data_IF_788285380811
#
_entry.id   IF_788285380811
#
_cell.length_a   1.000
_cell.length_b   1.000
_cell.length_c   1.000
_cell.angle_alpha   90.00
_cell.angle_beta   90.00
_cell.angle_gamma   90.00
#
_symmetry.space_group_name_H-M   'P 1'
#
loop_
_entity.id
_entity.type
_entity.pdbx_description
1 polymer ?
#
# COMPACT_ATOMS: atom_id res chain seq x y z
N UNK A 1 -15.38 49.46 42.57
CA UNK A 1 -14.99 48.65 41.26
C UNK A 1 -13.64 48.06 41.00
N UNK A 2 -13.72 46.49 40.22
CA UNK A 2 -12.58 46.48 39.67
C UNK A 2 -13.09 44.86 39.38
N UNK A 3 -13.71 44.65 38.42
CA UNK A 3 -13.84 43.52 37.99
C UNK A 3 -13.21 43.34 36.62
N UNK A 4 -12.67 42.70 36.39
CA UNK A 4 -12.69 41.87 34.60
C UNK A 4 -11.60 40.86 35.03
N UNK A 5 -12.23 39.60 34.93
CA UNK A 5 -12.61 38.34 33.63
C UNK A 5 -11.46 37.97 33.41
N UNK A 6 -11.64 36.61 33.85
CA UNK A 6 -10.99 35.66 33.03
C UNK A 6 -11.40 35.56 31.99
N UNK A 7 -10.06 35.27 30.76
CA UNK A 7 -10.16 35.65 29.29
C UNK A 7 -9.85 34.05 28.94
N UNK A 8 -10.38 33.12 28.69
CA UNK A 8 -10.18 31.78 28.70
C UNK A 8 -9.24 31.31 27.45
N UNK A 9 -9.05 30.47 28.06
CA UNK A 9 -7.48 29.42 26.93
C UNK A 9 -8.47 29.28 25.90
N UNK A 10 -8.26 29.48 25.04
CA UNK A 10 -8.84 29.01 23.10
C UNK A 10 -8.23 28.25 23.31
N UNK A 11 -9.01 27.07 23.22
CA UNK A 11 -8.85 25.39 22.51
C UNK A 11 -8.83 25.61 21.16
N UNK A 12 -7.67 26.39 20.52
CA UNK A 12 -7.60 25.49 19.32
C UNK A 12 -7.82 24.34 18.83
N UNK A 13 -8.82 24.33 18.08
CA UNK A 13 -9.37 22.69 17.50
C UNK A 13 -8.05 21.80 17.08
N UNK A 14 -8.25 21.01 16.81
CA UNK A 14 -6.65 20.30 16.12
C UNK A 14 -6.59 20.96 15.26
N UNK A 15 -5.54 21.53 14.51
CA UNK A 15 -5.45 22.30 13.13
C UNK A 15 -5.65 21.37 11.86
N UNK A 16 -5.93 21.83 10.88
CA UNK A 16 -6.23 20.77 9.89
C UNK A 16 -5.41 19.89 9.59
N UNK A 17 -4.16 20.32 8.97
CA UNK A 17 -2.56 19.39 9.20
C UNK A 17 -2.91 18.21 10.06
N UNK A 18 -3.46 18.36 11.37
CA UNK A 18 -3.32 17.20 12.84
C UNK A 18 -4.75 16.20 12.22
N UNK A 19 -5.57 17.09 11.59
CA UNK A 19 -7.02 16.12 11.11
C UNK A 19 -6.68 15.23 10.02
N UNK A 20 -6.02 15.57 9.23
CA UNK A 20 -5.83 14.62 7.79
C UNK A 20 -4.67 14.10 7.95
N UNK A 21 -3.59 14.38 9.42
CA UNK A 21 -2.63 13.44 9.70
C UNK A 21 -3.17 12.12 9.97
N UNK A 22 -4.05 12.09 10.87
CA UNK A 22 -5.06 11.28 11.88
C UNK A 22 -5.43 10.50 10.43
N UNK A 23 -6.42 11.31 9.66
CA UNK A 23 -6.96 10.50 8.62
C UNK A 23 -6.11 9.34 7.84
N UNK A 24 -4.63 9.64 7.76
CA UNK A 24 -4.25 9.14 7.11
C UNK A 24 -3.20 7.91 7.60
N UNK A 25 -3.40 7.77 9.06
CA UNK A 25 -2.88 6.92 9.69
C UNK A 25 -3.50 6.74 11.81
N UNK A 26 -4.58 6.13 10.68
CA UNK A 26 -6.03 5.91 11.77
C UNK A 26 -5.58 4.45 12.41
N UNK A 27 -4.71 3.64 12.58
CA UNK A 27 -4.04 2.98 13.29
C UNK A 27 -2.77 2.55 12.62
N UNK A 28 -2.40 2.04 14.27
CA UNK A 28 -0.92 2.07 14.15
C UNK A 28 -0.44 0.58 13.25
N UNK A 29 0.99 0.52 12.97
CA UNK A 29 1.95 0.12 12.51
C UNK A 29 2.02 -1.57 12.76
N UNK A 30 1.18 -2.08 12.36
CA UNK A 30 1.04 -3.80 12.65
C UNK A 30 -0.50 -3.94 13.70
N UNK A 31 -0.50 -2.98 14.41
CA UNK A 31 -2.43 -3.48 14.67
C UNK A 31 -3.36 -4.15 13.34
N UNK A 32 -3.93 -5.14 13.69
CA UNK A 32 -5.10 -5.08 12.97
C UNK A 32 -6.75 -4.49 13.40
N UNK A 33 -6.80 -3.69 14.37
CA UNK A 33 -8.07 -3.09 14.76
C UNK A 33 -8.91 -2.66 14.20
N UNK A 34 -8.16 -1.98 12.83
CA UNK A 34 -8.53 -1.60 11.60
C UNK A 34 -9.30 -2.67 10.63
N UNK A 35 -8.77 -4.20 10.58
CA UNK A 35 -9.25 -5.00 10.02
C UNK A 35 -10.56 -5.78 10.10
N UNK A 36 -11.15 -5.83 8.75
CA UNK A 36 -12.40 -6.48 8.74
C UNK A 36 -11.80 -7.97 8.43
N UNK A 37 -12.29 -8.98 9.56
CA UNK A 37 -11.60 -10.47 9.38
C UNK A 37 -10.67 -10.50 9.18
N UNK A 38 -9.48 -10.12 9.80
CA UNK A 38 -8.03 -10.33 9.74
C UNK A 38 -7.87 -12.00 9.83
N UNK A 39 -6.97 -12.45 9.11
CA UNK A 39 -5.75 -13.66 8.85
C UNK A 39 -4.95 -13.42 10.16
N UNK A 40 -3.93 -14.15 10.34
CA UNK A 40 -3.13 -13.93 11.63
C UNK A 40 -2.28 -13.18 11.18
N UNK A 41 -1.64 -12.32 12.31
CA UNK A 41 -0.43 -11.16 11.79
C UNK A 41 0.57 -11.61 11.30
N UNK A 42 0.61 -12.40 11.22
CA UNK A 42 2.02 -12.93 10.65
C UNK A 42 1.75 -13.00 9.23
N UNK A 43 0.55 -13.81 8.85
CA UNK A 43 -0.05 -13.81 7.36
C UNK A 43 -0.36 -12.78 6.74
N UNK A 44 -1.06 -11.54 7.48
CA UNK A 44 -1.05 -10.26 6.95
C UNK A 44 0.14 -9.30 7.09
N UNK A 45 1.37 -9.62 7.40
CA UNK A 45 2.22 -9.09 7.40
C UNK A 45 3.35 -9.80 5.95
N UNK A 46 3.05 -10.70 5.73
CA UNK A 46 3.43 -11.58 4.56
C UNK A 46 2.68 -10.90 3.14
N UNK A 47 1.25 -10.84 3.44
CA UNK A 47 0.50 -9.99 2.10
C UNK A 47 0.92 -8.35 1.97
N UNK A 48 1.23 -7.92 3.92
CA UNK A 48 1.69 -6.58 3.33
C UNK A 48 3.01 -6.17 2.45
N UNK A 49 3.94 -7.26 2.85
CA UNK A 49 5.16 -7.10 2.23
C UNK A 49 4.65 -7.05 0.75
N UNK A 50 4.03 -8.42 0.45
CA UNK A 50 3.89 -8.12 -1.50
C UNK A 50 3.09 -7.26 -1.94
N UNK A 51 2.01 -6.75 -0.78
CA UNK A 51 1.30 -5.32 -1.63
C UNK A 51 2.30 -4.15 -1.40
N UNK A 52 3.58 -3.92 -0.76
CA UNK A 52 4.56 -3.29 -0.66
C UNK A 52 4.95 -3.01 -2.15
N UNK A 53 5.46 -4.41 -2.59
CA UNK A 53 6.50 -5.19 -3.55
C UNK A 53 5.53 -4.25 -4.76
N UNK A 54 4.31 -4.20 -4.82
CA UNK A 54 3.52 -3.65 -6.17
C UNK A 54 3.64 -2.06 -6.64
N UNK A 55 4.17 -1.24 -5.16
CA UNK A 55 4.67 0.02 -6.01
C UNK A 55 5.47 0.45 -6.60
N UNK A 56 6.83 -0.60 -7.05
CA UNK A 56 7.46 -0.79 -7.97
C UNK A 56 9.10 0.37 -8.01
N UNK A 57 8.67 0.99 -6.64
CA UNK A 57 9.61 2.00 -6.48
C UNK A 57 10.68 1.30 -6.16
N UNK A 58 12.45 1.71 -6.63
CA UNK A 58 13.28 0.53 -5.50
C UNK A 58 13.43 1.37 -4.21
N UNK A 59 13.22 0.25 -3.37
CA UNK A 59 13.13 0.24 -2.18
C UNK A 59 14.37 1.10 -1.60
N UNK A 60 14.59 2.05 -1.35
CA UNK A 60 16.20 2.49 -0.33
C UNK A 60 15.16 1.95 1.07
N UNK A 61 15.99 1.32 1.13
CA UNK A 61 15.61 0.35 2.78
C UNK A 61 15.36 1.62 4.32
N UNK A 62 15.53 2.52 3.87
CA UNK A 62 15.31 3.74 4.62
C UNK A 62 14.04 4.05 4.63
N UNK A 63 12.94 3.21 5.21
CA UNK A 63 11.60 3.87 5.42
C UNK A 63 11.36 4.92 6.44
N UNK A 64 10.88 5.54 6.52
CA UNK A 64 10.86 6.11 8.02
C UNK A 64 9.75 5.31 8.92
N UNK A 65 9.23 5.14 10.08
CA UNK A 65 8.40 4.47 10.47
C UNK A 65 7.07 5.49 10.09
N UNK A 66 6.52 6.54 10.15
CA UNK A 66 5.74 7.38 9.37
C UNK A 66 5.35 6.71 7.95
N UNK A 67 6.24 6.72 6.95
CA UNK A 67 5.86 5.90 5.61
C UNK A 67 5.30 4.82 5.56
N UNK A 68 5.81 3.80 7.27
CA UNK A 68 5.75 2.23 6.80
C UNK A 68 4.26 2.18 7.54
N UNK A 69 3.27 2.75 8.38
CA UNK A 69 2.68 2.87 9.04
C UNK A 69 1.30 3.83 8.01
N UNK A 70 1.80 4.59 7.49
CA UNK A 70 0.91 5.00 6.04
C UNK A 70 0.41 4.00 5.16
N UNK A 71 1.45 3.31 4.55
CA UNK A 71 1.22 2.62 4.10
C UNK A 71 0.79 0.80 4.76
N UNK A 72 0.79 0.88 5.46
CA UNK A 72 0.00 -0.41 6.43
C UNK A 72 -1.48 -0.44 6.57
N UNK A 73 -1.81 1.59 6.37
CA UNK A 73 -3.37 2.28 6.40
C UNK A 73 -3.70 1.43 5.33
N UNK A 74 -3.20 1.91 4.60
CA UNK A 74 -3.33 2.18 3.10
C UNK A 74 -3.38 0.48 2.46
N UNK A 75 -2.76 -0.50 3.11
CA UNK A 75 -3.14 -1.48 3.26
C UNK A 75 -4.49 -2.45 3.80
N UNK A 76 -4.50 -1.86 4.66
CA UNK A 76 -5.65 -2.29 5.87
C UNK A 76 -7.06 -1.72 5.10
N UNK A 77 -7.24 -0.47 4.38
CA UNK A 77 -7.99 -0.03 3.79
C UNK A 77 -8.43 -0.63 2.11
N UNK A 78 -7.57 -0.97 1.79
CA UNK A 78 -7.52 -2.12 0.66
C UNK A 78 -8.09 -3.50 1.25
N UNK A 79 -7.41 -4.30 1.97
CA UNK A 79 -8.26 -5.48 2.63
C UNK A 79 -9.64 -5.57 2.76
N UNK A 80 -10.11 -4.46 3.75
CA UNK A 80 -11.41 -4.47 3.74
C UNK A 80 -12.09 -3.90 2.58
N UNK A 81 -11.97 -3.43 2.04
CA UNK A 81 -12.25 -2.87 0.43
C UNK A 81 -12.33 -4.32 -0.51
N UNK A 82 -12.00 -5.07 -0.87
CA UNK A 82 -11.50 -6.36 -1.45
C UNK A 82 -12.83 -7.24 -0.49
N UNK A 83 -12.69 -7.79 0.67
CA UNK A 83 -13.89 -8.03 1.42
C UNK A 83 -15.40 -7.55 1.33
N UNK A 84 -15.38 -6.43 1.14
CA UNK A 84 -16.99 -5.50 1.02
C UNK A 84 -17.22 -6.13 -0.57
N UNK A 85 -15.72 -5.72 -1.56
CA UNK A 85 -16.38 -6.07 -2.83
C UNK A 85 -16.58 -7.57 -2.64
N UNK A 86 -16.83 -8.64 -1.64
CA UNK A 86 -17.04 -9.80 -2.06
C UNK A 86 -15.66 -10.63 -2.72
N UNK A 87 -14.46 -9.70 -3.15
CA UNK A 87 -13.48 -10.25 -3.60
C UNK A 87 -12.18 -10.94 -2.50
N UNK A 88 -11.65 -12.04 -3.02
CA UNK A 88 -10.79 -12.17 -1.80
C UNK A 88 -9.50 -11.28 -2.12
N UNK A 89 -8.91 -10.79 -0.73
CA UNK A 89 -7.73 -10.11 -1.41
C UNK A 89 -6.95 -10.27 -1.78
N UNK A 90 -6.27 -12.06 -1.75
CA UNK A 90 -5.58 -12.82 -1.94
C UNK A 90 -5.58 -12.78 -3.48
N UNK A 91 -6.96 -12.99 -4.11
CA UNK A 91 -6.95 -13.35 -5.91
C UNK A 91 -6.56 -12.10 -6.70
N UNK A 92 -6.84 -10.38 -5.84
CA UNK A 92 -6.67 -9.82 -6.15
C UNK A 92 -5.19 -9.18 -6.33
N UNK A 93 -4.59 -9.72 -5.18
CA UNK A 93 -2.89 -8.87 -5.18
C UNK A 93 -2.35 -10.44 -5.95
N UNK A 94 -2.48 -11.44 -6.54
CA UNK A 94 -2.30 -12.49 -7.20
C UNK A 94 -2.72 -11.69 -8.82
N UNK A 95 -3.29 -11.16 -9.15
CA UNK A 95 -4.31 -10.47 -10.08
C UNK A 95 -3.01 -9.27 -10.72
N UNK A 96 -2.53 -8.46 -9.37
CA UNK A 96 -1.90 -7.23 -9.91
C UNK A 96 -0.40 -7.78 -9.78
N UNK A 97 0.15 -8.97 -9.04
CA UNK A 97 1.07 -9.32 -9.39
C UNK A 97 1.30 -9.30 -10.81
N UNK A 98 0.34 -10.56 -11.30
CA UNK A 98 0.41 -10.90 -12.76
C UNK A 98 0.59 -9.81 -13.70
N UNK A 99 0.03 -8.67 -13.18
CA UNK A 99 -0.41 -7.23 -14.45
C UNK A 99 1.02 -6.81 -14.42
N UNK A 100 1.69 -7.02 -13.38
CA UNK A 100 3.04 -6.34 -13.05
C UNK A 100 4.40 -6.58 -13.62
N UNK A 101 4.18 -8.11 -13.55
CA UNK A 101 4.94 -9.25 -14.25
C UNK A 101 5.09 -9.38 -15.51
N UNK A 102 3.82 -9.27 -16.06
CA UNK A 102 3.46 -9.23 -17.90
C UNK A 102 3.74 -7.53 -18.34
N UNK A 103 4.08 -6.70 -17.77
CA UNK A 103 4.33 -5.38 -17.79
C UNK A 103 5.64 -4.99 -17.34
N UNK A 104 6.56 -5.91 -17.06
CA UNK A 104 7.53 -5.24 -16.49
C UNK A 104 9.07 -5.26 -17.70
N UNK A 105 9.37 -4.00 -17.87
CA UNK A 105 10.76 -3.68 -19.20
C UNK A 105 11.59 -5.77 -19.03
N UNK A 106 11.97 -6.03 -17.82
CA UNK A 106 12.37 -7.41 -18.02
C UNK A 106 11.68 -8.10 -19.29
N UNK A 107 10.51 -8.26 -18.38
CA UNK A 107 9.70 -9.41 -19.36
C UNK A 107 9.31 -9.08 -20.63
N UNK A 108 9.34 -8.21 -20.83
CA UNK A 108 8.91 -7.64 -22.50
C UNK A 108 10.27 -7.72 -23.25
N UNK A 109 11.46 -7.41 -22.34
CA UNK A 109 12.71 -7.73 -23.36
C UNK A 109 13.29 -8.98 -23.38
N UNK A 110 12.81 -9.97 -22.31
CA UNK A 110 12.84 -11.48 -22.76
C UNK A 110 11.65 -11.99 -23.86
N UNK A 111 10.64 -11.79 -23.86
CA UNK A 111 10.18 -11.91 -25.17
C UNK A 111 10.11 -11.13 -26.71
N UNK A 112 10.66 -10.28 -26.26
CA UNK A 112 11.42 -9.45 -27.40
C UNK A 112 12.44 -10.11 -28.02
N UNK A 113 13.12 -10.62 -26.91
CA UNK A 113 14.89 -11.66 -27.74
C UNK A 113 14.27 -12.77 -28.17
N UNK A 114 13.17 -13.69 -27.53
CA UNK A 114 12.59 -14.84 -27.83
C UNK A 114 11.23 -14.84 -28.94
N UNK A 115 11.01 -13.73 -29.56
CA UNK A 115 10.59 -13.55 -30.83
C UNK A 115 11.48 -13.37 -31.86
N UNK A 116 12.61 -12.29 -31.69
CA UNK A 116 13.84 -12.28 -32.88
C UNK A 116 14.34 -13.41 -32.68
N UNK A 117 14.73 -14.39 -31.73
CA UNK A 117 15.62 -15.75 -31.69
C UNK A 117 14.09 -16.71 -32.80
N UNK A 118 13.44 -17.12 -32.34
CA UNK A 118 12.84 -17.39 -33.54
C UNK A 118 12.46 -16.74 -34.83
N UNK A 119 12.52 -15.67 -34.95
CA UNK A 119 12.06 -15.69 -36.41
C UNK A 119 13.97 -15.33 -37.31
N UNK A 120 14.72 -15.04 -36.71
CA UNK A 120 16.01 -15.67 -36.71
C UNK A 120 16.27 -16.81 -37.30
N UNK A 121 16.28 -18.05 -36.48
CA UNK A 121 15.82 -19.31 -36.61
C UNK A 121 14.91 -19.78 -37.84
N UNK A 122 13.99 -19.28 -38.72
CA UNK A 122 13.41 -19.48 -39.77
C UNK A 122 13.76 -18.77 -40.96
N UNK A 123 14.72 -17.96 -41.12
CA UNK A 123 15.77 -17.47 -42.00
C UNK A 123 17.07 -18.01 -42.35
N UNK A 124 17.59 -19.70 -41.91
CA UNK A 124 18.36 -20.42 -42.44
C UNK A 124 18.18 -20.72 -43.73
N UNK A 125 17.85 -20.73 -44.74
CA UNK A 125 17.60 -21.66 -46.36
C UNK A 125 18.90 -21.20 -46.51
#
# INVERSE_FOLDING_TARGET
MSSTSESGGGSAGPSAYHVMERDLKPWDLYSLDGAENPDRLDIMKEYFTRYRQLRGKKTNNAYTHDALQRSWCAFIRRWNAAGREGLSFTSWLEDREAARSTRSIGDLRTRVCEMLQREWRLCYV
#
